data_IF_118348924019
#
_entry.id   IF_118348924019
#
_cell.length_a   1.000
_cell.length_b   1.000
_cell.length_c   1.000
_cell.angle_alpha   90.00
_cell.angle_beta   90.00
_cell.angle_gamma   90.00
#
_symmetry.space_group_name_H-M   'P 1'
#
loop_
_entity.id
_entity.type
_entity.pdbx_description
1 polymer ?
#
# COMPACT_ATOMS: atom_id res chain seq x y z
N UNK A 1 -33.34 -35.44 31.83
CA UNK A 1 -33.46 -36.08 30.59
C UNK A 1 -34.69 -36.19 30.18
N UNK A 2 -34.68 -35.04 28.64
CA UNK A 2 -33.66 -34.86 27.93
C UNK A 2 -33.78 -34.05 27.04
N UNK A 3 -32.65 -33.34 26.26
CA UNK A 3 -31.41 -33.11 26.17
C UNK A 3 -30.86 -32.39 25.78
N UNK A 4 -29.49 -31.83 25.94
CA UNK A 4 -28.23 -30.94 25.15
C UNK A 4 -28.79 -30.93 23.35
N UNK A 5 -29.34 -29.84 22.94
CA UNK A 5 -28.62 -29.52 21.32
C UNK A 5 -27.38 -28.51 21.55
N UNK A 6 -26.46 -28.51 20.49
CA UNK A 6 -25.91 -28.20 20.71
C UNK A 6 -25.80 -26.42 19.93
N UNK A 7 -24.98 -25.66 20.47
CA UNK A 7 -24.76 -23.98 20.84
C UNK A 7 -24.88 -23.59 19.26
N UNK A 8 -26.24 -23.58 18.97
CA UNK A 8 -26.18 -22.35 18.30
C UNK A 8 -25.77 -20.48 18.12
N UNK A 9 -24.56 -20.64 19.07
CA UNK A 9 -24.11 -19.60 19.28
C UNK A 9 -23.39 -18.74 18.32
N UNK A 10 -24.34 -18.52 16.83
CA UNK A 10 -23.80 -17.41 16.10
C UNK A 10 -24.27 -16.14 16.33
N UNK A 11 -23.16 -15.88 17.53
CA UNK A 11 -22.12 -14.58 17.94
C UNK A 11 -21.92 -14.31 16.43
N UNK A 12 -22.93 -13.41 16.25
CA UNK A 12 -22.90 -12.16 14.57
C UNK A 12 -21.73 -11.35 15.11
N UNK A 13 -20.30 -11.81 14.78
CA UNK A 13 -19.69 -10.86 15.19
C UNK A 13 -19.95 -9.46 14.04
N UNK A 14 -20.87 -8.96 14.87
CA UNK A 14 -20.90 -7.24 14.27
C UNK A 14 -19.54 -7.05 13.87
N UNK A 15 -18.71 -6.65 12.69
CA UNK A 15 -17.36 -6.24 11.94
C UNK A 15 -17.66 -5.70 13.33
N UNK A 16 -16.85 -4.83 14.34
CA UNK A 16 -16.81 -3.65 15.04
C UNK A 16 -16.65 -2.74 13.70
N UNK A 17 -17.14 -1.84 13.67
CA UNK A 17 -17.00 -0.88 12.63
C UNK A 17 -16.20 -0.12 12.76
N UNK A 18 -15.31 0.16 12.18
CA UNK A 18 -13.94 0.51 12.26
C UNK A 18 -14.02 2.06 11.49
N UNK A 19 -14.72 2.77 12.76
CA UNK A 19 -15.20 4.10 12.82
C UNK A 19 -13.70 4.43 12.36
N UNK A 20 -13.28 4.79 11.16
CA UNK A 20 -11.98 5.78 10.80
C UNK A 20 -13.26 7.12 10.73
N UNK A 21 -12.91 7.65 12.18
CA UNK A 21 -13.14 8.96 12.01
C UNK A 21 -12.88 9.68 11.27
N UNK A 22 -13.68 11.34 10.66
CA UNK A 22 -13.60 11.48 9.22
C UNK A 22 -12.11 12.22 9.49
N UNK A 23 -11.68 12.73 10.30
CA UNK A 23 -10.20 13.43 10.44
C UNK A 23 -8.72 12.03 10.45
N UNK A 24 -8.89 10.47 10.52
CA UNK A 24 -8.30 9.82 10.63
C UNK A 24 -7.79 9.43 9.16
N UNK A 25 -9.51 9.46 8.32
CA UNK A 25 -9.22 9.45 7.14
C UNK A 25 -8.97 10.47 6.11
N UNK A 26 -8.83 11.24 6.69
CA UNK A 26 -8.31 13.08 6.00
C UNK A 26 -6.73 12.86 5.96
N UNK A 27 -6.30 12.41 7.17
CA UNK A 27 -4.81 12.13 7.27
C UNK A 27 -4.32 10.98 6.78
N UNK A 28 -5.30 9.76 6.32
CA UNK A 28 -4.84 9.04 5.05
C UNK A 28 -4.79 9.54 3.93
N UNK A 29 -5.56 10.00 3.39
CA UNK A 29 -5.59 10.57 2.21
C UNK A 29 -4.51 12.08 2.14
N UNK A 30 -4.08 12.56 2.83
CA UNK A 30 -2.57 13.09 3.29
C UNK A 30 -1.06 12.51 2.73
N UNK A 31 -1.67 11.65 3.55
CA UNK A 31 -0.42 10.32 3.71
C UNK A 31 -0.25 9.80 2.19
N UNK A 32 -1.35 9.28 1.69
CA UNK A 32 -1.56 8.44 0.44
C UNK A 32 -0.97 9.49 -0.71
N UNK A 33 -1.26 10.96 -1.22
CA UNK A 33 -0.76 12.32 -1.79
C UNK A 33 0.42 12.41 -1.37
N UNK A 34 0.75 12.55 -0.04
CA UNK A 34 2.42 12.96 -0.38
C UNK A 34 3.27 11.45 -0.58
N UNK A 35 3.53 10.66 -0.51
CA UNK A 35 3.51 8.97 -0.99
C UNK A 35 3.51 9.01 -2.28
N UNK A 36 2.61 9.38 -2.62
CA UNK A 36 2.41 9.39 -4.68
C UNK A 36 3.04 10.35 -5.04
N UNK A 37 3.43 11.54 -4.27
CA UNK A 37 5.04 12.84 -5.04
C UNK A 37 6.24 11.58 -4.98
N UNK A 38 6.69 11.28 -3.68
CA UNK A 38 7.89 10.41 -3.02
C UNK A 38 7.73 8.85 -4.38
N UNK A 39 7.22 8.82 -4.79
CA UNK A 39 6.88 7.40 -5.68
C UNK A 39 6.96 8.44 -7.11
N UNK A 40 6.66 9.19 -7.15
CA UNK A 40 7.10 10.77 -8.99
C UNK A 40 8.30 10.34 -8.80
N UNK A 41 9.14 10.70 -7.95
CA UNK A 41 10.40 11.37 -7.57
C UNK A 41 11.42 10.21 -7.73
N UNK A 42 11.14 8.97 -6.99
CA UNK A 42 11.67 8.06 -7.04
C UNK A 42 12.04 7.34 -8.75
N UNK A 43 10.69 7.13 -9.22
CA UNK A 43 10.49 6.52 -10.48
C UNK A 43 11.27 7.92 -11.45
N UNK A 44 11.29 9.28 -11.33
CA UNK A 44 12.02 10.14 -12.04
C UNK A 44 13.93 9.69 -11.91
N UNK A 45 14.21 9.44 -10.82
CA UNK A 45 15.53 9.16 -10.05
C UNK A 45 15.90 7.92 -10.84
N UNK A 46 15.00 6.70 -11.16
CA UNK A 46 14.88 5.48 -11.17
C UNK A 46 15.60 5.49 -13.28
N UNK A 47 14.67 6.73 -13.70
CA UNK A 47 14.84 6.93 -15.50
C UNK A 47 16.43 7.53 -15.55
N UNK A 48 16.83 8.32 -14.33
CA UNK A 48 17.94 9.20 -14.52
C UNK A 48 19.02 7.92 -14.16
N UNK A 49 19.39 6.85 -13.66
CA UNK A 49 19.75 5.60 -13.54
C UNK A 49 19.91 5.25 -14.80
N UNK A 50 18.80 4.72 -15.02
CA UNK A 50 19.07 3.67 -16.09
C UNK A 50 19.20 4.16 -17.44
N UNK A 51 19.14 5.42 -17.91
CA UNK A 51 19.54 6.04 -18.85
C UNK A 51 21.34 6.29 -18.73
N UNK A 52 21.52 6.38 -17.51
CA UNK A 52 23.36 5.93 -17.06
C UNK A 52 23.93 5.22 -17.27
N UNK A 53 23.31 4.05 -16.84
CA UNK A 53 23.84 2.90 -17.46
C UNK A 53 23.28 2.70 -18.60
N UNK A 54 22.54 3.12 -19.73
CA UNK A 54 22.39 2.85 -21.17
C UNK A 54 23.99 3.47 -21.59
N UNK A 55 24.31 5.01 -21.10
CA UNK A 55 25.60 5.27 -21.52
C UNK A 55 26.17 4.84 -21.13
N UNK A 56 26.69 4.23 -19.87
CA UNK A 56 28.11 3.75 -19.38
C UNK A 56 28.62 1.87 -20.58
N UNK A 57 27.23 1.69 -20.83
CA UNK A 57 27.16 0.17 -21.81
C UNK A 57 27.64 0.82 -23.60
N UNK A 58 26.89 1.68 -23.47
CA UNK A 58 27.25 2.48 -25.01
C UNK A 58 28.67 2.98 -25.18
N UNK A 59 29.46 3.36 -24.08
CA UNK A 59 30.60 3.58 -24.19
C UNK A 59 31.82 2.37 -24.01
N UNK A 60 31.17 1.93 -22.35
CA UNK A 60 32.45 -0.15 -22.98
C UNK A 60 32.31 -0.49 -24.40
N UNK A 61 31.11 -0.75 -24.95
CA UNK A 61 30.89 -1.53 -25.72
C UNK A 61 31.82 -0.63 -27.78
N UNK A 62 31.95 0.51 -27.32
CA UNK A 62 33.13 1.17 -27.78
C UNK A 62 34.65 0.94 -27.79
N UNK A 63 34.65 0.47 -27.15
CA UNK A 63 36.40 -0.35 -26.63
C UNK A 63 36.50 -1.78 -27.53
#
# INVERSE_FOLDING_TARGET
>A
MCETCPKGDVQVVVPKSSHFTSDSAQWLIQEIMYCSHDLDLIKEKTKEIEQRLKNLIHVLGRI
#
